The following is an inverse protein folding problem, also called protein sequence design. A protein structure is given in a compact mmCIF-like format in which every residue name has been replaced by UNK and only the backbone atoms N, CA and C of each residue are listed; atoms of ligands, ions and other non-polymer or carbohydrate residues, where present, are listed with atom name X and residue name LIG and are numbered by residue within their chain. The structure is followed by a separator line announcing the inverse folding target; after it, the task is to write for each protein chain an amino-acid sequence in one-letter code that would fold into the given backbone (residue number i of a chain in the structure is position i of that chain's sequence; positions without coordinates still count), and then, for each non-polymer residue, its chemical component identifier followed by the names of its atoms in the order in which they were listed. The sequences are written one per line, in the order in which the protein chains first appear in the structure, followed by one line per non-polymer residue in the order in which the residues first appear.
data_IF_570938702083
#
_entry.id   IF_570938702083
#
_cell.length_a   1.000
_cell.length_b   1.000
_cell.length_c   1.000
_cell.angle_alpha   90.00
_cell.angle_beta   90.00
_cell.angle_gamma   90.00
#
_symmetry.space_group_name_H-M   'P 1'
#
loop_
_entity.id
_entity.type
_entity.pdbx_description
1 polymer ?
#
# COMPACT_ATOMS: atom_id res chain seq x y z
N UNK A 1 7.97 13.00 -6.78
CA UNK A 1 6.71 12.92 -7.28
C UNK A 1 6.95 12.40 -8.92
N UNK A 2 8.83 13.20 -9.38
CA UNK A 2 8.74 12.91 -10.67
C UNK A 2 8.44 11.65 -11.29
N UNK A 3 8.57 10.06 -10.77
CA UNK A 3 8.48 8.84 -10.96
C UNK A 3 7.32 8.60 -11.06
N UNK A 4 6.38 9.17 -10.67
CA UNK A 4 5.13 8.39 -10.09
C UNK A 4 4.18 8.90 -11.02
N UNK A 5 4.22 10.64 -10.76
CA UNK A 5 2.79 11.20 -12.51
C UNK A 5 3.38 10.63 -13.57
N UNK A 6 4.51 10.48 -14.09
CA UNK A 6 4.24 9.54 -15.39
C UNK A 6 3.64 8.26 -15.64
N UNK A 7 3.87 7.29 -14.97
CA UNK A 7 3.13 6.08 -14.06
C UNK A 7 1.62 6.39 -13.79
N UNK A 8 1.19 7.70 -13.57
CA UNK A 8 -0.76 7.52 -13.34
C UNK A 8 -1.12 8.29 -14.52
N UNK A 9 -0.60 8.61 -15.29
CA UNK A 9 -0.71 9.74 -16.29
C UNK A 9 -1.05 8.71 -17.52
N UNK A 10 0.03 7.53 -17.42
CA UNK A 10 -0.34 6.30 -18.19
C UNK A 10 -1.53 5.49 -17.78
N UNK A 11 -1.47 4.95 -16.43
CA UNK A 11 -2.51 3.96 -15.85
C UNK A 11 -4.10 5.00 -16.24
N UNK A 12 -4.17 6.20 -16.05
CA UNK A 12 -5.28 6.89 -16.58
C UNK A 12 -5.65 7.05 -17.72
N UNK A 13 -4.80 7.10 -18.71
CA UNK A 13 -4.84 6.84 -20.01
C UNK A 13 -5.86 5.18 -20.45
N UNK A 14 -4.84 4.46 -20.09
CA UNK A 14 -5.36 2.96 -20.10
C UNK A 14 -6.50 2.57 -19.56
N UNK A 15 -7.13 3.01 -18.09
CA UNK A 15 -8.11 3.02 -17.92
C UNK A 15 -9.34 4.29 -17.33
N UNK A 16 -9.41 4.83 -18.53
CA UNK A 16 -9.73 6.03 -18.24
C UNK A 16 -11.21 6.11 -17.14
N UNK A 17 -12.08 4.77 -17.01
CA UNK A 17 -12.92 5.12 -16.56
C UNK A 17 -13.03 4.45 -14.59
N UNK A 18 -11.35 3.92 -14.84
CA UNK A 18 -11.34 3.80 -13.01
C UNK A 18 -10.36 5.07 -12.54
N UNK A 19 -11.24 5.48 -11.55
CA UNK A 19 -10.57 6.89 -10.68
C UNK A 19 -9.29 6.54 -10.48
N UNK A 20 -8.26 7.51 -10.12
CA UNK A 20 -6.72 7.07 -9.40
C UNK A 20 -6.67 7.82 -8.36
N UNK A 21 -6.93 7.67 -7.02
CA UNK A 21 -7.29 7.98 -6.20
C UNK A 21 -5.36 8.21 -5.32
N UNK A 22 -4.89 8.94 -4.91
CA UNK A 22 -3.75 8.94 -4.53
C UNK A 22 -3.93 9.28 -3.18
N UNK A 23 -3.16 8.21 -1.81
CA UNK A 23 -3.39 8.16 -0.23
C UNK A 23 -1.95 8.19 -0.05
N UNK A 24 -1.84 8.75 1.30
CA UNK A 24 -0.85 8.75 1.88
C UNK A 24 -0.08 7.69 2.68
N UNK A 25 1.06 7.54 1.83
CA UNK A 25 1.92 5.75 2.44
C UNK A 25 2.58 6.12 3.43
N UNK A 26 2.69 7.43 3.98
CA UNK A 26 3.74 7.58 5.27
C UNK A 26 3.60 6.64 6.53
N UNK A 27 4.22 5.72 7.29
CA UNK A 27 4.14 4.89 7.87
C UNK A 27 3.74 3.70 7.85
N UNK A 28 3.25 3.17 7.00
CA UNK A 28 2.61 1.90 6.14
C UNK A 28 3.45 0.90 6.12
N UNK A 29 4.71 0.73 5.73
CA UNK A 29 5.69 -0.43 6.30
C UNK A 29 6.11 -0.46 7.63
N UNK A 30 5.85 0.76 8.45
CA UNK A 30 6.23 0.51 10.03
C UNK A 30 4.50 -0.11 10.83
N UNK A 31 3.86 -0.07 10.35
CA UNK A 31 2.40 -0.67 10.30
C UNK A 31 2.14 -2.25 10.06
N UNK A 32 2.74 -2.41 8.79
CA UNK A 32 2.72 -3.70 7.95
C UNK A 32 3.28 -4.55 8.73
N UNK A 33 5.39 -4.49 9.53
CA UNK A 33 5.91 -4.82 10.24
C UNK A 33 5.45 -5.18 11.43
N UNK A 34 4.25 -4.12 12.44
CA UNK A 34 3.62 -4.27 13.51
C UNK A 34 2.71 -5.26 13.37
N UNK A 35 1.75 -5.42 12.62
CA UNK A 35 0.38 -6.27 12.31
C UNK A 35 1.16 -7.73 12.21
N UNK A 36 2.03 -7.53 11.26
CA UNK A 36 2.97 -9.24 11.83
C UNK A 36 3.30 -9.65 13.11
N UNK A 37 4.19 -8.47 13.92
CA UNK A 37 4.50 -9.29 15.07
C UNK A 37 3.33 -8.90 15.66
N UNK A 38 2.24 -8.72 15.67
CA UNK A 38 1.07 -9.16 16.33
C UNK A 38 -0.40 -10.50 16.13
N UNK A 39 0.74 -10.64 14.71
CA UNK A 39 -0.04 -11.60 14.04
C UNK A 39 0.83 -12.81 14.71
N UNK A 40 1.80 -12.71 14.98
CA UNK A 40 2.53 -13.78 15.69
C UNK A 40 3.36 -14.76 14.34
N UNK A 41 3.86 -13.63 13.53
CA UNK A 41 5.13 -14.33 12.76
C UNK A 41 6.29 -14.40 13.21
N UNK A 42 7.31 -15.45 12.83
CA UNK A 42 8.68 -15.65 13.12
C UNK A 42 9.21 -14.09 12.26
N UNK A 43 10.20 -13.99 12.97
CA UNK A 43 11.62 -12.74 12.25
C UNK A 43 11.89 -12.79 11.40
N UNK A 44 12.02 -14.85 10.99
CA UNK A 44 12.42 -14.39 9.23
C UNK A 44 11.43 -13.86 8.42
N UNK A 45 9.88 -14.58 9.16
CA UNK A 45 8.66 -13.89 7.99
C UNK A 45 8.74 -12.80 7.60
N UNK A 46 9.21 -12.04 8.78
CA UNK A 46 8.88 -10.05 9.15
C UNK A 46 10.05 -9.79 7.78
N UNK A 47 10.90 -10.11 7.77
CA UNK A 47 11.64 -9.65 7.22
C UNK A 47 12.03 -10.03 5.13
N UNK A 48 10.59 -11.10 4.90
CA UNK A 48 10.40 -11.38 3.54
C UNK A 48 9.53 -9.93 3.07
N UNK A 49 10.10 -9.24 2.56
CA UNK A 49 10.11 -7.69 2.36
C UNK A 49 8.88 -7.63 0.88
N UNK A 50 8.35 -9.45 0.21
CA UNK A 50 7.50 -8.91 -0.53
C UNK A 50 6.27 -9.65 0.84
N UNK A 51 6.50 -10.29 1.47
CA UNK A 51 5.24 -10.27 2.19
C UNK A 51 4.53 -8.81 3.07
N UNK A 52 5.94 -7.72 3.55
CA UNK A 52 5.87 -6.54 3.67
C UNK A 52 4.92 -5.76 2.72
N UNK A 53 5.25 -5.87 1.32
CA UNK A 53 4.65 -4.78 0.84
C UNK A 53 3.07 -5.46 0.48
N UNK A 54 3.23 -6.65 0.40
CA UNK A 54 1.79 -6.68 0.24
C UNK A 54 1.11 -6.73 1.40
N UNK A 55 0.86 -6.53 2.70
CA UNK A 55 0.45 -6.12 3.89
C UNK A 55 0.24 -4.33 3.52
N UNK A 56 1.57 -4.09 3.62
CA UNK A 56 1.46 -2.45 3.09
C UNK A 56 0.24 -1.77 1.95
N UNK A 57 0.29 -2.69 0.82
CA UNK A 57 -1.15 -2.78 -0.34
C UNK A 57 -2.33 -2.76 0.35
N UNK A 58 -2.39 -3.82 1.07
CA UNK A 58 -3.72 -3.83 1.86
C UNK A 58 -3.90 -2.74 3.17
N UNK A 59 -3.16 -2.21 3.80
CA UNK A 59 -3.46 -1.04 4.85
C UNK A 59 -3.72 0.11 3.92
N UNK A 60 -3.07 0.37 3.02
CA UNK A 60 -3.37 1.84 1.82
C UNK A 60 -4.44 1.31 1.50
N UNK A 61 -5.01 0.52 1.12
CA UNK A 61 -6.46 0.13 0.75
C UNK A 61 -7.52 0.33 1.76
N UNK A 62 -7.53 -0.22 2.92
CA UNK A 62 -7.86 -0.04 4.16
C UNK A 62 -8.36 1.28 4.44
N UNK A 63 -6.93 2.19 4.63
CA UNK A 63 -7.30 3.86 4.49
C UNK A 63 -8.21 4.21 3.86
N UNK A 64 -8.16 4.01 2.13
CA UNK A 64 -9.16 4.32 1.55
C UNK A 64 -10.37 4.04 1.64
N UNK A 65 -10.67 3.00 2.32
CA UNK A 65 -12.24 2.13 2.39
C UNK A 65 -12.79 2.89 3.70
N UNK A 66 -11.71 3.12 4.56
CA UNK A 66 -12.08 3.54 5.91
C UNK A 66 -12.22 5.28 5.86
N UNK A 67 -11.50 6.13 4.86
CA UNK A 67 -11.57 7.55 5.02
C UNK A 67 -12.81 7.78 4.51
N UNK A 68 -13.96 6.97 3.31
CA UNK A 68 -14.99 7.25 3.22
C UNK A 68 -16.54 7.06 3.63
N UNK A 69 -16.29 6.58 5.04
CA UNK A 69 -17.35 6.74 5.91
C UNK A 69 -17.65 8.46 6.88
#
# INVERSE_FOLDING_TARGET
MQYILPFTNRLKKEFPDIEVVFIDERFTSVLAHNTMIEAGLRRKDRQNKALVDKIAATIILQTYLSSTI
#
